data_IF_926706617976
#
_entry.id   IF_926706617976
#
_cell.length_a   1.000
_cell.length_b   1.000
_cell.length_c   1.000
_cell.angle_alpha   90.00
_cell.angle_beta   90.00
_cell.angle_gamma   90.00
#
_symmetry.space_group_name_H-M   'P 1'
#
loop_
_entity.id
_entity.type
_entity.pdbx_description
1 polymer ?
#
# COMPACT_ATOMS: atom_id res chain seq x y z
N UNK A 1 -28.62 1.26 2.55
CA UNK A 1 -27.84 1.16 3.50
C UNK A 1 -26.75 0.66 2.66
N UNK A 2 -25.91 1.07 3.07
CA UNK A 2 -24.06 0.01 2.48
C UNK A 2 -23.73 -0.69 3.19
N UNK A 3 -23.23 -1.69 2.52
CA UNK A 3 -23.11 -3.30 2.66
C UNK A 3 -20.92 -2.97 2.30
N UNK A 4 -20.49 -4.12 3.35
CA UNK A 4 -19.26 -4.30 3.04
C UNK A 4 -18.46 -4.28 1.88
N UNK A 5 -19.06 -3.93 0.49
CA UNK A 5 -18.75 -4.25 -0.27
C UNK A 5 -18.49 -2.99 -0.77
N UNK A 6 -19.73 -2.05 -0.34
CA UNK A 6 -19.72 -0.91 -0.77
C UNK A 6 -18.82 0.13 -0.11
N UNK A 7 -18.24 -0.38 1.43
CA UNK A 7 -17.16 0.03 1.90
C UNK A 7 -15.82 0.05 0.83
N UNK A 8 -15.69 -1.09 0.76
CA UNK A 8 -14.24 -1.30 -0.18
C UNK A 8 -14.36 -0.56 -1.22
N UNK A 9 -14.97 -0.68 -2.13
CA UNK A 9 -14.76 0.35 -3.21
C UNK A 9 -14.83 1.65 -3.30
N UNK A 10 -15.66 2.05 -2.11
CA UNK A 10 -15.47 3.44 -1.67
C UNK A 10 -14.27 3.98 -1.38
N UNK A 11 -13.46 3.01 -0.23
CA UNK A 11 -12.00 3.35 -0.09
C UNK A 11 -10.96 3.20 -1.09
N UNK A 12 -11.62 1.93 -1.62
CA UNK A 12 -10.22 1.94 -3.18
C UNK A 12 -10.19 3.00 -3.99
N UNK A 13 -11.72 3.58 -4.18
CA UNK A 13 -11.56 5.11 -5.13
C UNK A 13 -11.28 6.32 -4.70
N UNK A 14 -11.64 6.14 -2.99
CA UNK A 14 -10.94 7.22 -2.24
C UNK A 14 -9.12 7.21 -2.43
N UNK A 15 -8.65 6.51 -2.13
CA UNK A 15 -6.85 5.95 -2.23
C UNK A 15 -6.20 6.23 -3.69
N UNK A 16 -7.08 5.83 -4.44
CA UNK A 16 -6.91 6.11 -6.02
C UNK A 16 -6.89 7.09 -6.44
N UNK A 17 -7.76 8.13 -5.85
CA UNK A 17 -8.02 9.08 -6.59
C UNK A 17 -6.86 9.82 -6.56
N UNK A 18 -6.50 10.87 -7.79
CA UNK A 18 -6.01 11.49 -8.53
C UNK A 18 -6.55 13.11 -8.56
N UNK A 19 -6.06 13.90 -8.20
CA UNK A 19 -6.44 15.19 -8.49
C UNK A 19 -6.17 15.59 -9.30
N UNK A 20 -6.73 16.91 -10.18
CA UNK A 20 -6.33 17.39 -11.23
C UNK A 20 -5.07 18.14 -11.07
N UNK A 21 -4.07 18.16 -10.72
CA UNK A 21 -3.11 18.78 -10.22
C UNK A 21 -1.42 17.10 -10.22
N UNK A 22 -2.08 16.82 -9.71
CA UNK A 22 -0.99 15.05 -9.48
C UNK A 22 -0.35 15.25 -8.17
N UNK A 23 -0.94 15.97 -7.25
CA UNK A 23 -0.28 17.01 -6.12
C UNK A 23 -1.12 15.62 -5.04
N UNK A 24 -1.85 14.83 -5.16
CA UNK A 24 -2.66 14.36 -3.78
C UNK A 24 -1.65 13.24 -3.24
N UNK A 25 -2.12 13.29 -1.75
CA UNK A 25 -0.96 12.36 -0.95
C UNK A 25 -1.96 11.72 0.38
N UNK A 26 -2.36 10.44 0.84
CA UNK A 26 -2.97 10.18 2.01
C UNK A 26 -2.29 9.84 2.93
N UNK A 27 -2.47 10.79 4.35
CA UNK A 27 -1.78 10.38 5.52
C UNK A 27 -2.60 9.66 6.14
N UNK A 28 -2.02 8.03 6.65
CA UNK A 28 -3.24 7.12 7.26
C UNK A 28 -2.42 7.00 8.99
N UNK A 29 -3.07 7.34 9.38
CA UNK A 29 -2.50 7.31 11.29
C UNK A 29 -3.57 6.24 11.87
N UNK A 30 -3.09 5.49 12.91
CA UNK A 30 -3.43 4.81 13.75
C UNK A 30 -3.88 5.10 15.46
N UNK A 31 -5.40 5.37 15.68
CA UNK A 31 -5.16 5.83 16.93
C UNK A 31 -4.81 4.73 17.65
N UNK A 32 -4.57 6.00 18.76
CA UNK A 32 -3.75 5.50 20.28
C UNK A 32 -4.31 4.23 20.61
N UNK A 33 -5.74 4.04 20.49
CA UNK A 33 -6.72 2.37 21.17
C UNK A 33 -6.95 2.13 19.91
N UNK A 34 -6.79 2.18 18.81
CA UNK A 34 -7.04 1.18 18.24
C UNK A 34 -6.11 0.06 18.26
N UNK A 35 -6.83 -1.52 18.19
CA UNK A 35 -6.30 -3.13 18.01
C UNK A 35 -6.56 -3.62 17.09
N UNK A 36 -5.15 -3.95 17.09
CA UNK A 36 -5.04 -4.58 15.81
C UNK A 36 -6.30 -6.09 15.28
N UNK A 37 -6.75 -6.64 16.42
CA UNK A 37 -7.99 -7.43 15.66
C UNK A 37 -9.26 -6.94 15.10
N UNK A 38 -9.41 -5.51 14.85
CA UNK A 38 -10.35 -4.41 14.40
C UNK A 38 -10.04 -4.53 13.16
N UNK A 39 -8.83 -4.84 12.48
CA UNK A 39 -8.25 -4.42 10.84
C UNK A 39 -9.23 -5.38 10.27
N UNK A 40 -10.07 -4.44 8.94
CA UNK A 40 -10.72 -5.42 8.12
C UNK A 40 -9.83 -5.97 7.02
N UNK A 41 -9.89 -7.09 6.66
CA UNK A 41 -9.31 -7.79 5.93
C UNK A 41 -9.13 -6.83 4.44
N UNK A 42 -10.06 -6.41 4.06
CA UNK A 42 -9.46 -5.27 2.34
C UNK A 42 -8.66 -4.28 3.14
N UNK A 43 -7.93 -3.97 4.77
CA UNK A 43 -7.09 -2.83 4.63
C UNK A 43 -5.81 -3.89 4.54
N UNK A 44 -5.98 -5.42 5.20
CA UNK A 44 -4.66 -6.08 5.11
C UNK A 44 -4.08 -6.27 3.81
N UNK A 45 -5.13 -6.69 2.68
CA UNK A 45 -5.00 -6.91 1.39
C UNK A 45 -4.17 -5.62 0.72
N UNK A 46 -4.81 -4.65 0.80
CA UNK A 46 -4.46 -2.90 0.47
C UNK A 46 -2.96 -2.91 0.99
N UNK A 47 -2.96 -3.18 2.00
CA UNK A 47 -1.21 -2.63 2.90
C UNK A 47 -0.06 -3.82 2.14
N UNK A 48 -0.93 -4.69 1.68
CA UNK A 48 0.27 -5.67 0.81
C UNK A 48 0.65 -5.17 -0.04
N UNK A 49 0.30 -4.85 -1.00
CA UNK A 49 -0.14 -3.88 -2.78
C UNK A 49 0.47 -2.40 -2.32
N UNK A 50 0.15 -1.38 -1.35
CA UNK A 50 0.56 -0.31 -1.50
C UNK A 50 1.10 0.38 0.60
N UNK A 51 1.20 -0.18 1.02
CA UNK A 51 2.00 -0.41 2.27
C UNK A 51 3.24 -0.10 2.16
N UNK A 52 4.31 -0.16 3.30
CA UNK A 52 5.93 -0.35 3.78
C UNK A 52 5.99 -1.21 2.71
N UNK A 53 7.32 -0.77 2.18
CA UNK A 53 8.08 -1.68 1.38
C UNK A 53 9.63 -1.44 2.86
N UNK A 54 10.13 -2.60 2.74
CA UNK A 54 11.05 -2.54 4.30
C UNK A 54 12.31 -1.76 3.42
N UNK A 55 12.81 -1.86 2.46
CA UNK A 55 14.12 -1.14 1.55
C UNK A 55 14.40 0.47 1.84
N UNK A 56 12.75 0.71 1.89
CA UNK A 56 13.22 2.39 2.23
C UNK A 56 12.64 3.17 3.83
N UNK A 57 13.04 1.98 4.32
CA UNK A 57 12.95 2.54 6.10
C UNK A 57 14.32 3.17 6.64
N UNK A 58 14.14 4.30 6.98
CA UNK A 58 15.08 5.06 7.69
C UNK A 58 15.92 4.00 8.42
N UNK A 59 17.52 3.75 8.81
CA UNK A 59 18.22 2.78 9.62
C UNK A 59 17.78 2.69 10.97
N UNK A 60 17.44 4.40 11.62
CA UNK A 60 17.23 3.30 12.82
C UNK A 60 15.72 2.81 13.22
N UNK A 61 14.54 2.99 12.19
CA UNK A 61 13.67 2.27 11.94
C UNK A 61 13.31 0.53 11.93
N UNK A 62 14.50 0.80 10.46
CA UNK A 62 15.03 -1.15 10.33
C UNK A 62 15.54 -1.55 11.37
N UNK A 63 16.58 -1.12 12.28
CA UNK A 63 16.58 -1.84 13.61
C UNK A 63 15.42 -2.29 14.79
N UNK A 64 14.72 -1.15 14.68
CA UNK A 64 13.43 -1.15 15.64
C UNK A 64 12.64 -2.51 14.90
N UNK A 65 12.50 -2.25 13.86
CA UNK A 65 11.31 -3.36 13.00
C UNK A 65 11.66 -4.79 12.98
N UNK A 66 12.78 -4.94 13.11
CA UNK A 66 14.09 -6.41 13.18
C UNK A 66 14.05 -6.59 14.08
N UNK A 67 13.90 -5.80 15.38
CA UNK A 67 13.54 -6.16 16.86
C UNK A 67 11.95 -6.73 17.28
N UNK A 68 11.21 -5.75 16.68
CA UNK A 68 9.79 -6.12 16.97
C UNK A 68 9.20 -7.20 16.03
N UNK A 69 9.94 -7.93 14.96
CA UNK A 69 10.01 -8.79 13.94
C UNK A 69 10.46 -10.32 14.86
N UNK A 70 11.46 -10.31 15.66
CA UNK A 70 12.09 -11.33 16.10
C UNK A 70 11.05 -11.39 17.65
N UNK A 71 10.37 -10.52 18.13
CA UNK A 71 10.03 -10.83 19.47
C UNK A 71 8.68 -11.06 19.24
N UNK A 72 7.79 -10.52 17.92
CA UNK A 72 6.25 -10.81 16.94
C UNK A 72 6.02 -11.99 16.93
N UNK A 73 5.01 -12.44 17.73
CA UNK A 73 4.30 -13.67 16.75
C UNK A 73 3.94 -12.98 15.74
N UNK A 74 4.09 -14.01 14.63
CA UNK A 74 3.62 -13.62 12.91
C UNK A 74 1.95 -14.19 13.12
N UNK A 75 1.16 -12.66 12.90
CA UNK A 75 -0.66 -13.51 12.81
C UNK A 75 -0.60 -13.68 10.97
N UNK A 76 -0.53 -15.27 11.21
CA UNK A 76 -1.22 -15.46 9.66
C UNK A 76 -2.04 -14.81 8.56
N UNK A 77 -2.62 -13.90 9.02
CA UNK A 77 -3.22 -12.81 8.09
C UNK A 77 -2.88 -11.32 8.09
N UNK A 78 -1.65 -11.02 9.25
CA UNK A 78 -1.34 -9.81 8.94
C UNK A 78 0.05 -9.69 8.72
N UNK A 79 0.33 -9.06 7.72
CA UNK A 79 1.68 -8.85 7.13
C UNK A 79 2.49 -7.69 9.00
N UNK A 80 3.30 -8.25 8.67
CA UNK A 80 4.55 -8.10 10.11
C UNK A 80 5.03 -6.96 9.96
N UNK A 81 4.90 -5.51 9.06
CA UNK A 81 5.28 -4.49 8.59
C UNK A 81 3.78 -3.57 9.06
N UNK A 82 2.70 -4.16 8.79
CA UNK A 82 1.76 -3.46 9.46
C UNK A 82 1.12 -3.25 10.89
N UNK A 83 1.56 -4.71 11.25
CA UNK A 83 1.40 -5.08 12.27
C UNK A 83 2.64 -4.02 13.33
N UNK A 84 3.76 -3.53 12.96
CA UNK A 84 5.28 -3.30 13.63
C UNK A 84 4.43 -1.61 13.69
N UNK A 85 3.67 -0.97 12.39
CA UNK A 85 3.23 0.13 12.50
C UNK A 85 1.79 0.76 13.17
N UNK A 86 1.13 -0.26 13.58
CA UNK A 86 -0.01 -0.31 14.26
C UNK A 86 0.65 -0.02 16.11
N UNK A 87 1.70 -1.65 16.16
CA UNK A 87 2.40 -1.23 17.86
C UNK A 87 3.27 -0.10 17.89
N UNK A 88 3.86 0.37 17.32
CA UNK A 88 4.63 1.47 17.08
C UNK A 88 3.89 3.09 16.94
N UNK A 89 2.74 2.49 15.96
CA UNK A 89 1.66 4.35 16.42
C UNK A 89 2.45 4.98 15.04
N UNK A 90 3.22 4.68 13.86
CA UNK A 90 3.64 5.01 13.42
C UNK A 90 2.53 5.37 11.89
N UNK A 91 2.83 6.69 11.37
CA UNK A 91 1.96 7.04 10.20
C UNK A 91 2.35 6.56 9.15
N UNK A 92 1.53 6.09 8.29
CA UNK A 92 2.04 6.08 6.44
C UNK A 92 1.65 7.07 5.29
N UNK A 93 2.55 7.89 4.82
CA UNK A 93 2.29 8.63 3.86
C UNK A 93 2.22 7.37 2.74
N UNK A 94 0.95 7.94 1.78
CA UNK A 94 0.65 6.94 0.83
C UNK A 94 0.68 8.24 -0.55
N UNK A 95 1.19 7.99 -1.61
CA UNK A 95 1.45 9.04 -3.37
C UNK A 95 1.82 8.04 -4.25
N UNK A 96 1.18 8.46 -5.39
CA UNK A 96 1.45 7.57 -5.97
C UNK A 96 1.72 8.61 -7.68
N UNK A 97 1.80 8.00 -8.84
CA UNK A 97 2.22 9.19 -9.93
C UNK A 97 1.77 8.11 -10.90
N UNK A 98 0.96 8.16 -11.99
CA UNK A 98 0.68 7.89 -13.00
C UNK A 98 1.31 8.15 -14.40
N UNK A 99 2.46 7.55 -14.70
CA UNK A 99 3.60 6.92 -15.52
C UNK A 99 2.71 7.00 -17.05
N UNK A 100 2.47 7.51 -17.99
CA UNK A 100 1.98 6.86 -19.35
C UNK A 100 2.81 6.58 -20.01
N UNK A 101 3.49 5.35 -20.15
CA UNK A 101 4.49 4.73 -21.07
C UNK A 101 3.84 4.74 -22.23
N UNK A 102 4.13 5.56 -23.10
CA UNK A 102 3.68 6.32 -24.42
C UNK A 102 2.56 7.20 -24.37
N UNK A 103 2.24 8.29 -23.99
CA UNK A 103 1.69 9.68 -24.37
C UNK A 103 1.19 9.65 -26.17
N UNK A 104 1.65 8.93 -26.99
CA UNK A 104 1.27 9.49 -28.43
C UNK A 104 0.04 8.24 -29.29
N UNK A 105 -0.46 7.55 -28.27
CA UNK A 105 -1.95 6.94 -28.48
C UNK A 105 -2.73 7.46 -27.77
N UNK A 106 -3.81 8.47 -28.22
CA UNK A 106 -5.23 8.73 -27.77
C UNK A 106 -5.88 8.07 -27.48
N UNK A 107 -5.66 7.70 -25.88
CA UNK A 107 -6.30 6.63 -25.65
C UNK A 107 -8.07 7.58 -25.20
N UNK A 108 -8.96 7.03 -25.55
CA UNK A 108 -10.47 7.40 -24.84
C UNK A 108 -10.04 7.60 -23.31
N UNK A 109 -11.15 8.41 -22.57
CA UNK A 109 -11.02 8.66 -20.90
C UNK A 109 -11.39 7.05 -20.44
N UNK A 110 -11.91 6.22 -20.88
CA UNK A 110 -12.36 5.19 -20.31
C UNK A 110 -11.35 3.67 -19.96
N UNK A 111 -10.72 3.73 -19.07
CA UNK A 111 -9.97 2.72 -18.78
C UNK A 111 -9.52 1.20 -19.83
N UNK A 112 -8.51 1.08 -19.88
CA UNK A 112 -7.88 0.11 -19.60
C UNK A 112 -7.13 -0.96 -19.08
N UNK A 113 -7.35 -1.85 -18.29
CA UNK A 113 -6.43 -3.00 -17.58
C UNK A 113 -5.44 -2.33 -16.56
N UNK A 114 -5.53 -2.88 -15.54
CA UNK A 114 -4.65 -3.03 -14.41
C UNK A 114 -4.14 -4.84 -14.29
N UNK A 115 -3.33 -5.30 -15.24
CA UNK A 115 -3.49 -6.40 -14.84
C UNK A 115 -2.28 -7.04 -15.97
N UNK A 116 -0.91 -7.81 -15.81
CA UNK A 116 0.08 -8.64 -16.51
C UNK A 116 1.32 -8.56 -17.61
N UNK A 117 2.11 -7.99 -17.20
CA UNK A 117 3.58 -8.45 -18.07
C UNK A 117 3.73 -7.43 -18.86
N UNK A 118 4.90 -6.61 -18.95
CA UNK A 118 5.43 -6.07 -19.84
C UNK A 118 6.54 -6.52 -19.89
N UNK A 119 7.61 -7.62 -20.01
CA UNK A 119 8.97 -7.33 -20.07
C UNK A 119 9.79 -6.28 -20.67
N UNK A 120 11.63 -6.09 -20.09
CA UNK A 120 12.11 -4.97 -20.85
C UNK A 120 12.24 -3.78 -20.17
N UNK A 121 12.72 -3.66 -19.01
CA UNK A 121 13.73 -2.33 -19.04
C UNK A 121 13.02 -1.06 -18.11
N UNK A 122 12.78 -1.00 -17.27
CA UNK A 122 13.63 0.36 -16.37
C UNK A 122 13.48 0.77 -14.90
N UNK A 123 14.79 0.79 -14.48
CA UNK A 123 14.78 1.50 -13.55
C UNK A 123 13.66 1.93 -12.39
N UNK A 124 13.66 1.17 -11.49
CA UNK A 124 12.88 1.97 -10.33
C UNK A 124 13.67 2.32 -9.49
N UNK A 125 13.16 3.97 -9.58
CA UNK A 125 13.80 4.54 -7.81
C UNK A 125 12.72 4.65 -6.78
N UNK A 126 11.75 4.53 -6.82
CA UNK A 126 10.48 4.64 -6.20
C UNK A 126 9.37 3.86 -6.72
N UNK A 127 8.93 2.73 -5.40
CA UNK A 127 7.79 2.14 -5.53
C UNK A 127 8.14 0.70 -6.52
N UNK A 128 8.78 -0.10 -6.70
CA UNK A 128 8.92 -1.63 -6.85
C UNK A 128 7.33 -2.19 -6.04
N UNK A 129 6.90 -2.72 -6.74
CA UNK A 129 5.52 -3.75 -6.14
C UNK A 129 6.19 -4.72 -5.91
N UNK A 130 5.91 -5.25 -4.52
CA UNK A 130 6.61 -6.19 -4.00
C UNK A 130 6.64 -7.87 -4.66
N UNK A 131 7.09 -8.43 -5.02
CA UNK A 131 7.05 -9.58 -5.66
C UNK A 131 6.09 -10.72 -5.43
N UNK A 132 5.40 -11.40 -5.98
CA UNK A 132 4.53 -12.45 -5.54
C UNK A 132 5.50 -13.68 -5.36
N UNK A 133 5.49 -14.26 -4.57
CA UNK A 133 6.06 -15.31 -4.10
C UNK A 133 4.86 -16.55 -4.74
N UNK A 134 4.91 -16.93 -5.48
CA UNK A 134 3.96 -18.20 -5.03
C UNK A 134 4.39 -19.82 -5.06
N UNK A 135 3.40 -19.90 -4.07
CA UNK A 135 3.42 -21.03 -3.08
C UNK A 135 2.47 -22.45 -3.94
#
# INVERSE_FOLDING_TARGET
>A
IYNYFDYMEAWKNTFLFQNNEDRHSWFVCFDKTFKKQNIPFWFVDWWCFYGLIEEILPPPIIEAYNTFTKHSESLTLCPTTLSFFIHCKLSWIMYWIILLKNPLKQYPLSIASFGQNGGTNMTYQNAHPKPFYDH
#
